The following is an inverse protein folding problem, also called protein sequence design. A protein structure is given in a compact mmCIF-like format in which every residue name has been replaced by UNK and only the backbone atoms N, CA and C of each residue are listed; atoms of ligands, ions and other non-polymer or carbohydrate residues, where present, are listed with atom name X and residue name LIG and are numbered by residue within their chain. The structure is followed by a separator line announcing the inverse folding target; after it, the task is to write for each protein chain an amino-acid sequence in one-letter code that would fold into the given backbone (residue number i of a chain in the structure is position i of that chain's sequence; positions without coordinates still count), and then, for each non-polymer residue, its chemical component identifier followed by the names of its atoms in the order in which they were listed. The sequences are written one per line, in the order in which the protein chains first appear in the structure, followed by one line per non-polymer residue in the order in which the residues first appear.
data_IF_554933138253
#
_entry.id   IF_554933138253
#
_cell.length_a   1.000
_cell.length_b   1.000
_cell.length_c   1.000
_cell.angle_alpha   90.00
_cell.angle_beta   90.00
_cell.angle_gamma   90.00
#
_symmetry.space_group_name_H-M   'P 1'
#
loop_
_entity.id
_entity.type
_entity.pdbx_description
1 polymer ?
#
# COMPACT_ATOMS: atom_id res chain seq x y z
N UNK A 1 8.08 -2.16 0.09
CA UNK A 1 6.88 -3.41 -0.77
C UNK A 1 5.75 -3.89 0.26
N UNK A 2 6.16 -4.57 1.17
CA UNK A 2 5.25 -5.39 1.59
C UNK A 2 3.66 -5.14 1.77
N UNK A 3 3.51 -3.51 2.17
CA UNK A 3 2.36 -3.13 2.06
C UNK A 3 1.52 -2.83 0.84
N UNK A 4 2.08 -3.15 -0.25
CA UNK A 4 1.42 -2.74 -1.72
C UNK A 4 1.14 -4.40 -1.67
N UNK A 5 2.00 -5.62 -1.35
CA UNK A 5 1.47 -6.79 -1.66
C UNK A 5 0.64 -7.34 -0.86
N UNK A 6 0.53 -6.86 0.48
CA UNK A 6 -0.42 -7.20 1.45
C UNK A 6 -1.80 -6.85 1.13
N UNK A 7 -1.40 -5.38 0.29
CA UNK A 7 -3.12 -4.68 0.26
C UNK A 7 -3.73 -5.08 -1.04
N UNK A 8 -2.60 -5.75 -2.05
CA UNK A 8 -3.22 -6.12 -3.26
C UNK A 8 -4.18 -7.53 -2.64
N UNK A 9 -3.60 -8.80 -2.39
CA UNK A 9 -3.76 -9.80 -1.94
C UNK A 9 -5.05 -10.08 -1.05
N UNK A 10 -4.94 -8.97 -0.05
CA UNK A 10 -6.24 -8.95 0.88
C UNK A 10 -7.59 -8.43 0.45
N UNK A 11 -6.98 -7.12 -0.38
CA UNK A 11 -7.98 -6.52 -0.94
C UNK A 11 -8.71 -7.67 -2.23
N UNK A 12 -7.75 -8.19 -3.09
CA UNK A 12 -8.34 -8.75 -4.30
C UNK A 12 -9.24 -10.23 -3.59
N UNK A 13 -8.47 -10.92 -2.44
CA UNK A 13 -8.74 -11.85 -1.82
C UNK A 13 -10.77 -11.49 -1.57
N UNK A 14 -10.80 -10.61 -0.57
CA UNK A 14 -12.67 -10.00 -0.04
C UNK A 14 -12.96 -9.73 -1.60
N UNK A 15 -12.14 -8.67 -2.42
CA UNK A 15 -12.95 -8.10 -3.82
C UNK A 15 -13.82 -9.71 -4.43
N UNK A 16 -12.96 -10.69 -4.37
CA UNK A 16 -13.21 -11.86 -5.05
C UNK A 16 -14.59 -12.67 -4.33
N UNK A 17 -14.84 -12.68 -2.99
CA UNK A 17 -16.11 -13.34 -2.14
C UNK A 17 -16.96 -12.50 -2.29
N UNK A 18 -16.67 -11.42 -2.35
CA UNK A 18 -17.75 -10.40 -2.35
C UNK A 18 -18.63 -9.94 -4.01
N UNK A 19 -17.85 -10.20 -5.13
CA UNK A 19 -18.30 -10.01 -6.38
C UNK A 19 -17.59 -9.20 -6.81
N UNK A 20 -16.76 -8.07 -6.49
CA UNK A 20 -16.78 -7.10 -6.82
C UNK A 20 -15.80 -6.62 -7.69
N UNK A 21 -15.72 -5.47 -8.22
CA UNK A 21 -15.00 -5.33 -9.59
C UNK A 21 -13.98 -4.32 -9.09
N UNK A 22 -12.73 -4.47 -8.84
CA UNK A 22 -12.10 -4.03 -8.43
C UNK A 22 -11.07 -2.70 -9.20
N UNK A 23 -10.78 -1.25 -8.33
CA UNK A 23 -10.40 -0.40 -9.40
C UNK A 23 -8.80 -0.84 -8.71
N UNK A 24 -7.88 -1.12 -9.24
CA UNK A 24 -6.16 -1.81 -8.87
C UNK A 24 -5.70 -0.44 -8.66
N UNK A 25 -5.39 0.48 -9.55
CA UNK A 25 -4.95 1.98 -8.93
C UNK A 25 -5.27 2.20 -7.66
N UNK A 26 -6.53 2.71 -7.39
CA UNK A 26 -7.16 2.76 -5.86
C UNK A 26 -6.76 1.66 -4.89
N UNK A 27 -7.14 0.77 -5.31
CA UNK A 27 -6.63 -0.48 -4.11
C UNK A 27 -5.17 -0.42 -4.04
N UNK A 28 -4.06 -0.02 -4.68
CA UNK A 28 -2.65 -0.13 -4.18
C UNK A 28 -2.06 1.35 -3.59
N UNK A 29 -3.41 2.66 -3.72
CA UNK A 29 -3.15 4.30 -3.29
C UNK A 29 -3.61 3.89 -1.70
N UNK A 30 -4.70 3.05 -1.37
CA UNK A 30 -5.39 3.15 -0.09
C UNK A 30 -4.55 2.18 0.94
N UNK A 31 -3.73 0.93 0.45
CA UNK A 31 -2.71 0.23 0.94
C UNK A 31 -1.95 1.25 1.60
N UNK A 32 -1.39 2.17 0.47
CA UNK A 32 0.27 2.61 1.18
C UNK A 32 -0.01 4.59 1.64
N UNK A 33 -1.64 4.96 1.58
CA UNK A 33 -1.55 6.39 2.23
C UNK A 33 -1.11 6.41 3.51
N UNK A 34 -1.84 5.36 4.53
CA UNK A 34 -1.35 5.54 6.21
C UNK A 34 0.28 6.35 5.75
N UNK A 35 1.28 6.11 5.12
CA UNK A 35 2.61 6.31 4.83
C UNK A 35 2.68 7.84 4.70
N UNK A 36 1.66 8.74 4.30
CA UNK A 36 1.20 9.88 3.62
C UNK A 36 1.85 10.66 4.63
N UNK A 37 1.98 10.54 5.87
CA UNK A 37 2.47 11.07 7.44
C UNK A 37 3.95 11.22 7.13
N UNK A 38 4.61 10.48 6.74
CA UNK A 38 5.91 10.47 6.48
C UNK A 38 6.28 11.59 5.60
N UNK A 39 5.37 11.82 4.64
CA UNK A 39 5.75 13.06 3.78
C UNK A 39 4.82 14.30 4.09
N UNK A 40 4.02 14.80 4.82
CA UNK A 40 2.47 15.48 4.62
C UNK A 40 2.69 16.16 6.22
N UNK A 41 2.84 14.89 7.11
CA UNK A 41 3.14 15.16 9.07
C UNK A 41 4.21 15.13 9.35
N UNK A 42 5.39 15.87 8.88
CA UNK A 42 6.61 15.62 9.79
C UNK A 42 6.51 16.09 11.41
N UNK A 43 5.64 16.85 11.73
CA UNK A 43 4.84 17.53 13.12
C UNK A 43 4.10 16.24 13.95
N UNK A 44 3.64 15.08 13.20
CA UNK A 44 2.85 13.78 13.67
C UNK A 44 3.55 13.03 13.78
N UNK A 45 3.98 12.07 15.00
CA UNK A 45 4.10 10.95 15.23
C UNK A 45 3.86 9.76 14.21
N UNK A 46 4.55 9.09 13.34
CA UNK A 46 4.53 8.63 12.19
C UNK A 46 3.91 7.14 13.19
N UNK A 47 3.15 6.21 12.22
CA UNK A 47 1.86 5.28 12.92
C UNK A 47 1.01 5.65 14.00
N UNK A 48 0.90 6.96 14.02
CA UNK A 48 -0.10 7.40 14.93
C UNK A 48 -1.66 7.59 14.72
N UNK A 49 -1.95 9.32 13.99
CA UNK A 49 -3.26 9.33 13.60
C UNK A 49 -3.52 8.51 11.68
N UNK A 50 -2.88 8.00 11.34
CA UNK A 50 -2.78 7.81 9.59
C UNK A 50 -3.18 6.50 9.78
N UNK A 51 -2.12 5.70 10.63
CA UNK A 51 -2.50 4.34 10.52
C UNK A 51 -3.34 3.77 12.00
N UNK A 52 -4.03 5.07 12.10
CA UNK A 52 -5.23 3.90 13.59
C UNK A 52 -6.16 3.58 13.17
N UNK A 53 -6.75 2.44 13.62
CA UNK A 53 -8.09 1.75 13.52
C UNK A 53 -9.25 2.74 13.86
N UNK A 54 -9.37 3.60 14.48
CA UNK A 54 -10.40 4.38 14.94
C UNK A 54 -10.43 5.75 13.58
N UNK A 55 -9.33 6.35 13.08
CA UNK A 55 -9.00 7.32 12.34
C UNK A 55 -9.75 6.29 10.68
N UNK A 56 -8.83 5.11 10.60
CA UNK A 56 -9.40 4.59 9.46
C UNK A 56 -10.89 4.47 9.18
N UNK A 57 -11.59 3.84 10.05
CA UNK A 57 -12.87 3.58 10.16
C UNK A 57 -13.31 5.00 10.13
N UNK A 58 -13.42 6.18 10.72
CA UNK A 58 -14.10 7.65 10.25
C UNK A 58 -13.99 8.22 9.21
N UNK A 59 -12.77 8.07 8.48
CA UNK A 59 -12.39 8.36 6.89
C UNK A 59 -13.03 7.32 6.15
N UNK A 60 -13.56 5.85 6.53
CA UNK A 60 -13.96 5.19 5.73
C UNK A 60 -15.54 4.85 5.83
N UNK A 61 -15.92 5.43 6.94
CA UNK A 61 -17.85 5.91 6.43
C UNK A 61 -18.54 6.33 6.11
N UNK A 62 -18.33 7.92 5.11
CA UNK A 62 -19.00 8.14 4.23
C UNK A 62 -18.81 6.91 2.98
N UNK A 63 -17.57 6.09 3.03
CA UNK A 63 -17.67 5.49 2.05
C UNK A 63 -18.44 4.05 2.15
N UNK A 64 -18.53 3.65 3.13
CA UNK A 64 -19.56 2.83 3.59
C UNK A 64 -20.97 2.89 3.17
N UNK A 65 -21.09 4.34 3.26
CA UNK A 65 -22.65 4.87 3.13
C UNK A 65 -22.98 4.74 1.52
N UNK A 66 -21.87 5.40 1.09
CA UNK A 66 -22.52 5.25 -0.16
C UNK A 66 -21.56 4.58 -1.41
N UNK A 67 -20.58 3.44 -1.18
CA UNK A 67 -20.53 2.62 -1.60
C UNK A 67 -20.97 1.24 -1.26
N UNK A 68 -21.33 1.42 -0.22
CA UNK A 68 -21.67 0.01 0.29
C UNK A 68 -20.71 -0.60 0.57
N UNK A 69 -21.25 -1.96 0.15
CA UNK A 69 -20.22 -3.44 0.04
C UNK A 69 -18.86 -3.30 -0.98
N UNK A 70 -18.92 -2.30 -1.86
CA UNK A 70 -17.68 -2.01 -2.79
C UNK A 70 -16.77 -1.31 -1.90
N UNK A 71 -17.02 -0.86 -0.90
CA UNK A 71 -16.20 -0.08 -0.39
C UNK A 71 -14.91 -1.09 0.49
N UNK A 72 -15.36 -2.20 1.02
CA UNK A 72 -15.44 -3.15 1.77
C UNK A 72 -13.58 -3.53 1.49
N UNK A 73 -13.40 -4.09 0.24
CA UNK A 73 -11.63 -4.42 -0.47
C UNK A 73 -10.87 -3.35 -0.07
N UNK A 74 -11.59 -2.05 -0.29
CA UNK A 74 -10.09 -0.90 -0.31
C UNK A 74 -9.84 -0.48 1.27
N UNK A 75 -10.67 -0.70 2.59
CA UNK A 75 -10.93 -0.63 3.56
C UNK A 75 -9.74 -1.81 3.97
N UNK A 76 -10.01 -3.21 3.62
CA UNK A 76 -9.17 -4.38 3.84
C UNK A 76 -7.99 -4.23 3.37
N UNK A 77 -7.78 -3.59 2.07
CA UNK A 77 -6.46 -2.93 2.12
C UNK A 77 -5.77 -2.09 2.46
N UNK A 78 -6.54 -0.80 3.20
CA UNK A 78 -6.06 0.18 4.03
C UNK A 78 -5.41 -0.31 5.56
N UNK A 79 -6.38 -1.15 5.75
CA UNK A 79 -6.51 -1.71 7.37
C UNK A 79 -4.86 -3.16 7.27
N UNK A 80 -4.72 -3.54 6.19
CA UNK A 80 -3.48 -4.66 5.71
C UNK A 80 -2.45 -4.02 6.40
N UNK A 81 -2.35 -2.93 5.95
CA UNK A 81 -0.97 -1.52 6.23
C UNK A 81 -0.67 -1.65 7.99
N UNK A 82 -1.79 -1.69 8.75
CA UNK A 82 -1.98 -1.41 9.77
C UNK A 82 -1.84 -2.38 10.56
N UNK A 83 -3.18 -3.56 10.41
CA UNK A 83 -3.20 -4.29 11.25
C UNK A 83 -1.97 -5.53 11.10
N UNK A 84 -1.40 -5.98 10.05
CA UNK A 84 -0.39 -6.34 9.43
C UNK A 84 1.05 -6.35 9.57
N UNK A 85 1.28 -4.93 8.72
CA UNK A 85 2.42 -4.58 8.15
C UNK A 85 3.11 -4.05 9.23
N UNK A 86 2.46 -3.18 9.99
CA UNK A 86 3.13 -2.37 11.01
C UNK A 86 3.32 -2.88 12.24
N UNK A 87 2.09 -3.71 12.87
CA UNK A 87 2.47 -4.32 14.24
C UNK A 87 3.51 -5.33 13.94
N UNK A 88 4.12 -6.01 12.81
CA UNK A 88 5.40 -6.59 12.61
C UNK A 88 6.56 -6.09 12.44
N UNK A 89 6.54 -4.67 12.33
CA UNK A 89 7.94 -4.15 11.60
C UNK A 89 8.05 -2.95 12.94
N UNK A 90 7.38 -2.67 13.34
CA UNK A 90 7.97 -1.38 14.65
C UNK A 90 6.94 -0.97 15.46
N UNK A 91 5.27 -1.47 14.90
CA UNK A 91 4.51 -1.26 16.27
C UNK A 91 3.65 0.02 15.70
N UNK A 92 2.42 0.29 16.24
CA UNK A 92 1.71 1.49 16.04
C UNK A 92 0.55 1.53 16.76
N UNK A 93 -0.11 3.57 16.94
CA UNK A 93 -0.83 3.05 18.13
C UNK A 93 -2.13 3.24 17.51
N UNK A 94 -2.45 1.98 17.25
CA UNK A 94 -3.83 1.23 16.71
C UNK A 94 -5.01 1.82 17.23
N UNK A 95 -5.52 2.30 18.32
CA UNK A 95 -5.96 3.08 19.10
C UNK A 95 -6.00 4.64 19.33
N UNK A 96 -5.27 5.34 18.87
CA UNK A 96 -5.23 6.42 18.45
C UNK A 96 -6.61 7.04 17.61
N UNK A 97 -7.54 8.37 18.51
CA UNK A 97 -6.56 8.98 19.76
C UNK A 97 -7.11 8.98 21.22
N UNK A 98 -7.79 7.93 21.37
CA UNK A 98 -8.13 6.86 22.56
C UNK A 98 -7.47 6.32 23.59
N UNK A 99 -6.40 5.63 22.77
CA UNK A 99 -5.04 5.18 23.64
C UNK A 99 -3.78 5.92 22.48
N UNK A 100 -2.86 5.84 23.33
CA UNK A 100 -1.40 6.68 22.61
C UNK A 100 -0.42 4.98 22.59
N UNK A 101 -1.11 4.31 23.37
CA UNK A 101 -0.10 2.75 23.59
C UNK A 101 0.38 2.56 22.19
N UNK A 102 1.35 1.64 22.13
CA UNK A 102 2.15 1.00 20.85
C UNK A 102 1.74 -0.89 20.83
N UNK A 103 1.01 -0.92 19.73
CA UNK A 103 0.84 -2.42 20.20
C UNK A 103 1.84 -2.82 19.02
N UNK A 104 2.43 -4.01 19.39
CA UNK A 104 3.83 -4.94 18.28
C UNK A 104 3.51 -6.29 18.52
N UNK A 105 3.42 -7.08 17.45
CA UNK A 105 3.68 -8.07 17.66
C UNK A 105 5.25 -8.92 17.90
N UNK A 106 6.10 -8.40 17.32
CA UNK A 106 7.50 -8.38 16.78
C UNK A 106 8.25 -6.51 16.65
N UNK A 107 9.61 -6.44 16.90
CA UNK A 107 10.33 -5.47 16.78
C UNK A 107 11.64 -5.82 15.29
N UNK A 108 10.65 -6.14 14.58
CA UNK A 108 11.18 -6.82 13.20
C UNK A 108 11.77 -5.56 12.54
N UNK A 109 13.18 -4.66 12.40
CA UNK A 109 13.51 -3.94 11.50
C UNK A 109 13.49 -4.16 10.11
N UNK A 110 12.97 -3.35 9.08
CA UNK A 110 12.49 -2.56 8.10
C UNK A 110 14.28 -3.85 7.31
N UNK A 111 15.44 -3.81 8.07
CA UNK A 111 16.30 -4.41 7.33
C UNK A 111 16.90 -5.80 8.20
N UNK A 112 16.11 -6.03 8.71
CA UNK A 112 15.96 -7.44 9.48
C UNK A 112 16.02 -8.17 8.42
N UNK A 113 17.00 -9.71 8.05
CA UNK A 113 16.76 -10.37 7.23
C UNK A 113 15.22 -11.52 7.05
N UNK A 114 14.59 -11.69 8.08
CA UNK A 114 13.03 -11.86 8.48
C UNK A 114 12.84 -11.48 7.78
N UNK A 115 12.39 -9.57 8.22
CA UNK A 115 11.32 -8.56 7.39
C UNK A 115 12.16 -8.46 5.62
N UNK A 116 12.90 -8.70 5.34
CA UNK A 116 13.55 -8.54 3.58
C UNK A 116 12.97 -9.60 3.37
N UNK A 117 13.24 -11.20 3.32
CA UNK A 117 13.05 -12.13 3.17
C UNK A 117 10.93 -12.13 3.09
N UNK A 118 10.28 -11.79 3.81
CA UNK A 118 9.42 -11.47 3.91
C UNK A 118 8.07 -10.41 3.17
N UNK A 119 8.72 -9.47 2.79
CA UNK A 119 8.78 -8.67 1.20
C UNK A 119 8.99 -9.18 0.42
N UNK A 120 9.82 -9.95 0.30
CA UNK A 120 10.67 -10.50 -1.03
C UNK A 120 9.56 -11.81 -1.63
N UNK A 121 8.66 -12.47 -0.26
CA UNK A 121 8.03 -13.52 -0.58
C UNK A 121 6.61 -13.02 -1.01
N UNK A 122 6.36 -12.02 -0.02
CA UNK A 122 5.12 -11.17 -0.22
C UNK A 122 5.00 -10.60 -1.68
N UNK A 123 6.13 -9.96 -2.11
CA UNK A 123 6.09 -9.89 -3.73
C UNK A 123 6.22 -10.96 -4.56
N UNK A 124 6.63 -11.65 -4.44
CA UNK A 124 6.78 -13.11 -5.44
C UNK A 124 5.73 -13.60 -5.92
N UNK A 125 4.76 -13.66 -4.05
CA UNK A 125 3.23 -13.78 -4.42
C UNK A 125 2.67 -13.11 -4.71
N UNK A 126 2.49 -12.12 -4.41
CA UNK A 126 1.88 -10.35 -5.01
C UNK A 126 1.26 -11.15 -6.82
N UNK A 127 3.09 -10.91 -7.55
CA UNK A 127 3.45 -10.48 -8.88
C UNK A 127 2.62 -11.99 -9.63
N UNK A 128 2.38 -13.43 -8.67
CA UNK A 128 2.20 -14.25 -9.36
C UNK A 128 1.01 -14.30 -8.81
N UNK A 129 0.15 -13.94 -7.93
CA UNK A 129 -1.15 -13.66 -8.52
C UNK A 129 -1.64 -12.86 -9.33
N UNK A 130 -0.96 -11.34 -9.64
CA UNK A 130 -1.72 -10.33 -10.89
C UNK A 130 -1.41 -11.16 -12.01
N UNK A 131 -0.45 -12.25 -12.14
CA UNK A 131 -0.39 -12.86 -13.22
C UNK A 131 -1.50 -14.14 -13.99
N UNK A 132 -2.11 -14.64 -13.03
CA UNK A 132 -2.81 -15.65 -12.58
C UNK A 132 -4.09 -15.13 -12.88
N UNK A 133 -4.28 -13.84 -12.28
CA UNK A 133 -5.75 -13.16 -12.22
C UNK A 133 -5.57 -12.17 -13.49
N UNK A 134 -4.47 -12.10 -14.25
CA UNK A 134 -4.10 -11.00 -15.70
C UNK A 134 -4.64 -9.66 -15.38
N UNK A 135 -4.48 -9.60 -13.97
CA UNK A 135 -4.33 -8.21 -13.35
C UNK A 135 -2.97 -7.36 -14.11
N UNK A 136 -2.08 -7.90 -14.60
CA UNK A 136 -1.52 -7.10 -15.42
C UNK A 136 -2.08 -6.35 -16.70
N UNK A 137 -2.97 -6.99 -17.44
CA UNK A 137 -3.41 -6.17 -18.76
C UNK A 137 -4.47 -4.87 -18.12
N UNK A 138 -5.13 -5.21 -16.63
CA UNK A 138 -6.02 -4.43 -16.10
C UNK A 138 -4.91 -3.16 -15.61
N UNK A 139 -3.80 -3.63 -15.50
CA UNK A 139 -3.03 -1.94 -14.91
C UNK A 139 -2.45 -1.53 -15.95
N UNK A 140 -2.19 -2.12 -16.97
CA UNK A 140 -1.35 -1.13 -18.22
C UNK A 140 -2.14 -0.89 -19.38
N UNK A 141 -3.58 -1.64 -18.97
CA UNK A 141 -4.55 -0.38 -20.24
C UNK A 141 -5.76 -0.11 -20.02
N UNK A 142 -5.72 0.33 -18.32
CA UNK A 142 -6.86 0.57 -17.38
C UNK A 142 -6.53 2.55 -18.30
N UNK A 143 -8.06 2.54 -17.78
CA UNK A 143 -8.24 4.00 -18.20
C UNK A 143 -9.19 5.02 -16.90
N UNK A 144 -7.98 4.49 -15.98
CA UNK A 144 -8.24 5.04 -15.02
C UNK A 144 -7.43 6.30 -14.95
N UNK A 145 -7.95 7.51 -13.79
CA UNK A 145 -6.62 8.83 -13.91
C UNK A 145 -5.81 8.57 -13.45
N UNK A 146 -5.13 9.59 -14.51
CA UNK A 146 -3.28 9.61 -14.12
C UNK A 146 -3.34 10.06 -12.31
N UNK A 147 -4.10 10.42 -11.74
CA UNK A 147 -3.95 10.88 -10.15
C UNK A 147 -3.38 9.71 -9.16
N UNK A 148 -4.18 8.62 -10.05
CA UNK A 148 -4.59 7.33 -8.73
C UNK A 148 -3.07 6.23 -9.06
N UNK A 149 -2.56 6.86 -9.98
CA UNK A 149 -1.00 6.07 -10.28
C UNK A 149 0.18 6.94 -9.76
N UNK A 150 0.03 8.31 -9.33
CA UNK A 150 0.89 8.94 -8.82
C UNK A 150 1.08 8.13 -7.29
N UNK A 151 0.34 8.24 -6.51
CA UNK A 151 0.73 8.25 -5.30
C UNK A 151 1.85 6.94 -5.01
N UNK A 152 0.96 5.53 -5.84
CA UNK A 152 1.74 4.22 -5.60
C UNK A 152 3.03 4.16 -6.41
N UNK A 153 2.87 5.39 -7.25
CA UNK A 153 4.28 5.21 -7.58
C UNK A 153 5.43 6.32 -6.91
N UNK A 154 4.50 6.92 -6.21
CA UNK A 154 5.64 7.96 -5.06
C UNK A 154 5.87 7.35 -4.02
N UNK A 155 5.29 6.64 -3.41
CA UNK A 155 5.37 5.56 -2.06
C UNK A 155 6.59 4.12 -2.51
N UNK A 156 6.54 4.10 -3.86
CA UNK A 156 7.56 3.12 -3.96
C UNK A 156 8.98 4.02 -4.64
N UNK A 157 9.07 5.03 -4.81
CA UNK A 157 9.97 5.78 -5.33
C UNK A 157 10.74 6.59 -3.81
N UNK A 158 9.96 7.13 -2.73
CA UNK A 158 10.08 7.46 -1.59
C UNK A 158 11.39 7.13 -1.13
N UNK A 159 11.11 5.59 -0.50
CA UNK A 159 12.03 4.87 -0.25
C UNK A 159 13.75 5.13 -1.05
N UNK A 160 13.45 4.88 -2.30
CA UNK A 160 14.76 4.64 -2.92
C UNK A 160 15.38 5.56 -3.26
N UNK A 161 14.77 7.20 -2.86
CA UNK A 161 15.46 8.46 -3.46
C UNK A 161 15.95 8.73 -1.95
N UNK A 162 15.09 8.61 -0.73
CA UNK A 162 15.56 9.04 0.42
C UNK A 162 15.46 7.91 1.64
N UNK A 163 16.68 7.60 1.23
CA UNK A 163 17.61 6.40 2.12
C UNK A 163 18.49 6.46 2.15
N UNK A 164 18.82 8.02 2.36
CA UNK A 164 20.07 8.35 2.42
C UNK A 164 19.78 9.84 3.33
N UNK A 165 19.38 9.61 5.18
CA UNK A 165 20.03 10.05 6.06
C UNK A 165 19.60 10.30 7.33
N UNK A 166 19.89 9.89 8.46
CA UNK A 166 21.37 9.30 8.58
C UNK A 166 21.46 8.02 9.08
N UNK A 167 20.70 7.30 9.31
CA UNK A 167 20.62 5.89 9.25
C UNK A 167 19.71 4.96 8.27
N UNK A 168 20.51 4.35 7.76
CA UNK A 168 20.02 2.93 6.91
C UNK A 168 20.06 3.05 5.44
N UNK A 169 20.76 1.96 4.76
CA UNK A 169 21.10 1.77 3.73
C UNK A 169 19.74 1.08 3.20
N UNK A 170 19.03 1.46 2.10
CA UNK A 170 17.86 0.20 1.67
C UNK A 170 18.65 -1.16 0.98
N UNK A 171 17.81 -2.30 1.81
CA UNK A 171 18.05 -3.31 1.23
C UNK A 171 18.47 -3.58 0.16
N UNK A 172 19.70 -3.96 -0.51
CA UNK A 172 19.68 -4.13 -2.00
C UNK A 172 19.07 -5.47 -2.50
N UNK A 173 18.85 -6.06 -2.19
CA UNK A 173 17.62 -7.30 -2.47
C UNK A 173 15.91 -6.92 -2.88
N UNK A 174 15.56 -5.90 -1.91
CA UNK A 174 14.57 -4.70 -2.06
C UNK A 174 14.83 -3.65 -3.76
N UNK A 175 15.86 -3.82 -3.64
CA UNK A 175 15.96 -2.76 -5.44
C UNK A 175 15.12 -3.67 -6.19
N UNK A 176 15.20 -4.40 -7.15
CA UNK A 176 15.07 -5.37 -8.07
C UNK A 176 13.32 -4.96 -8.00
N UNK A 177 13.09 -5.85 -6.79
CA UNK A 177 10.92 -5.70 -6.79
C UNK A 177 10.75 -3.87 -6.49
N UNK A 178 11.80 -3.56 -6.15
CA UNK A 178 11.28 -1.80 -6.10
C UNK A 178 11.00 -1.07 -7.89
N UNK A 179 12.17 -1.41 -8.51
CA UNK A 179 11.92 -1.15 -9.77
C UNK A 179 10.99 -2.03 -10.50
N UNK A 180 11.10 -2.94 -10.38
CA UNK A 180 9.56 -3.68 -11.31
C UNK A 180 8.57 -3.13 -11.03
N UNK A 181 7.81 -2.42 -9.79
CA UNK A 181 6.76 -1.76 -9.32
C UNK A 181 6.75 -0.44 -10.06
N UNK A 182 8.10 0.40 -10.10
CA UNK A 182 8.24 1.77 -10.73
C UNK A 182 7.93 1.92 -12.01
N UNK A 183 8.69 0.39 -12.42
CA UNK A 183 8.32 0.43 -14.26
C UNK A 183 6.92 -0.12 -14.75
N UNK A 184 6.23 -0.82 -13.34
CA UNK A 184 4.62 -0.79 -13.99
C UNK A 184 3.98 0.12 -13.79
N UNK A 185 4.11 1.35 -12.67
CA UNK A 185 3.80 1.93 -12.37
C UNK A 185 3.46 3.39 -13.27
N UNK A 186 4.89 3.29 -13.80
CA UNK A 186 5.20 4.38 -15.11
C UNK A 186 4.41 4.12 -16.31
N UNK A 187 4.80 2.88 -16.63
CA UNK A 187 3.75 2.68 -18.07
C UNK A 187 2.30 2.62 -17.73
N UNK A 188 1.59 2.71 -16.60
CA UNK A 188 -0.08 2.61 -16.92
C UNK A 188 -0.07 4.06 -16.42
N UNK A 189 1.05 5.01 -15.69
CA UNK A 189 0.99 6.61 -16.07
C UNK A 189 0.59 7.04 -17.53
N UNK A 190 1.67 6.46 -18.25
CA UNK A 190 2.07 6.76 -19.95
C UNK A 190 0.62 6.78 -20.74
N UNK A 191 0.82 5.18 -20.20
CA UNK A 191 -0.67 4.59 -20.59
C UNK A 191 -2.06 5.24 -21.14
N UNK A 192 -2.24 6.13 -19.97
CA UNK A 192 -3.49 7.06 -19.97
C UNK A 192 -3.06 8.39 -20.61
N UNK A 193 -2.06 8.74 -20.57
CA UNK A 193 -1.85 10.03 -21.35
C UNK A 193 -2.21 10.23 -22.39
N UNK A 194 -1.88 8.76 -23.26
CA UNK A 194 -1.76 8.84 -24.78
C UNK A 194 -3.53 8.89 -25.38
N UNK A 195 -4.63 8.09 -24.26
CA UNK A 195 -5.47 7.93 -24.71
C UNK A 195 -6.61 9.58 -24.63
N UNK A 196 -6.12 10.37 -23.54
CA UNK A 196 -6.72 11.45 -24.18
C UNK A 196 -6.11 12.50 -24.76
N UNK A 197 -5.19 12.35 -25.73
CA UNK A 197 -5.00 13.36 -26.80
C UNK A 197 -5.20 12.64 -27.79
N UNK A 198 -6.81 11.87 -28.13
CA UNK A 198 -6.89 11.50 -29.49
C UNK A 198 -8.38 11.02 -29.63
#
# INVERSE_FOLDING_TARGET
MGHFALGYLLGKASAKIMDIRLNLALLFTVSTIPDIDLLLFRFMVHRGPTHSLIFSLLVFLPFFVLYKKKAIPYFVALLSHSLIGDIFSGGIQLFWPVSKDWIFISTLSGRDPISVSLELALFVACTLIIIVNKDFQRILFNKTRLIYWIIPFGAVLGPLLFATAPYDNFPLLLVAPSLFYLAIFSYAMIAVKHKDTI
#
